data_IF_540953811586
#
_entry.id   IF_540953811586
#
_cell.length_a   1.000
_cell.length_b   1.000
_cell.length_c   1.000
_cell.angle_alpha   90.00
_cell.angle_beta   90.00
_cell.angle_gamma   90.00
#
_symmetry.space_group_name_H-M   'P 1'
#
loop_
_entity.id
_entity.type
_entity.pdbx_description
1 polymer ?
#
# COMPACT_ATOMS: atom_id res chain seq x y z
N UNK A 1 -7.40 -9.65 67.46
CA UNK A 1 -8.12 -9.86 66.43
C UNK A 1 -7.51 -8.69 65.56
N UNK A 2 -6.73 -9.63 64.63
CA UNK A 2 -6.27 -9.47 63.31
C UNK A 2 -6.85 -9.01 62.20
N UNK A 3 -7.32 -7.76 61.95
CA UNK A 3 -7.62 -7.39 60.39
C UNK A 3 -7.05 -7.48 59.56
N UNK A 4 -6.78 -8.30 58.56
CA UNK A 4 -6.29 -8.41 57.41
C UNK A 4 -7.35 -7.57 56.04
N UNK A 5 -6.04 -6.41 55.64
CA UNK A 5 -6.23 -5.43 54.71
C UNK A 5 -5.83 -6.01 53.21
N UNK A 6 -6.76 -6.74 52.56
CA UNK A 6 -6.80 -6.80 51.12
C UNK A 6 -6.49 -5.46 50.24
N UNK A 7 -4.88 -5.06 49.91
CA UNK A 7 -4.94 -4.18 49.15
C UNK A 7 -4.95 -5.16 47.65
N UNK A 8 -5.62 -4.67 46.98
CA UNK A 8 -6.00 -4.80 45.51
C UNK A 8 -5.15 -3.75 45.19
N UNK A 9 -3.75 -3.94 44.24
CA UNK A 9 -3.11 -3.02 43.68
C UNK A 9 -3.79 -3.42 42.39
N UNK A 10 -4.65 -2.84 42.03
CA UNK A 10 -5.64 -2.19 40.67
C UNK A 10 -3.65 -1.79 40.05
N UNK A 11 -2.62 -2.37 39.15
CA UNK A 11 -1.79 -1.54 38.59
C UNK A 11 -2.79 -1.31 37.31
N UNK A 12 -3.00 -0.22 37.78
CA UNK A 12 -3.11 0.49 36.25
C UNK A 12 -2.24 0.74 35.04
N UNK A 13 -1.82 -0.91 34.29
CA UNK A 13 -1.27 -0.61 33.12
C UNK A 13 -2.22 0.71 32.04
N UNK A 14 -1.01 1.14 31.47
CA UNK A 14 -1.00 2.60 31.29
C UNK A 14 -1.44 1.65 29.42
N UNK A 15 -2.31 2.59 28.89
CA UNK A 15 -2.28 1.32 27.41
C UNK A 15 -1.35 1.43 26.30
N UNK A 16 -0.60 0.16 26.41
CA UNK A 16 0.71 0.47 25.58
C UNK A 16 0.38 1.08 24.54
N UNK A 17 0.99 2.11 23.68
CA UNK A 17 1.04 2.93 22.65
C UNK A 17 1.12 1.71 21.57
N UNK A 18 0.28 1.50 20.49
CA UNK A 18 0.12 1.01 19.22
C UNK A 18 0.58 1.93 17.91
N UNK A 19 1.57 1.29 17.27
CA UNK A 19 1.51 2.52 16.44
C UNK A 19 1.20 1.98 14.92
N UNK A 20 0.36 2.63 14.23
CA UNK A 20 -0.10 2.19 12.77
C UNK A 20 0.62 3.12 11.70
N UNK A 21 1.33 2.46 10.95
CA UNK A 21 1.51 3.17 9.85
C UNK A 21 0.63 3.08 8.20
N UNK A 22 0.19 3.89 7.91
CA UNK A 22 -0.43 4.37 6.89
C UNK A 22 0.43 5.33 6.14
N UNK A 23 0.02 5.17 4.36
CA UNK A 23 0.36 6.28 3.27
C UNK A 23 -0.83 7.24 3.41
N UNK A 24 -0.34 8.26 3.50
CA UNK A 24 -1.57 9.85 3.39
C UNK A 24 -2.51 9.44 2.56
N UNK A 25 -3.71 10.20 2.83
CA UNK A 25 -5.44 10.02 1.84
C UNK A 25 -6.13 9.01 2.26
N UNK A 26 -6.48 7.99 1.50
CA UNK A 26 -7.60 6.95 1.70
C UNK A 26 -7.18 6.30 3.28
N UNK A 27 -5.97 5.88 3.44
CA UNK A 27 -5.35 5.00 4.18
C UNK A 27 -5.28 5.72 5.30
N UNK A 28 -4.75 6.34 5.39
CA UNK A 28 -4.99 7.13 6.64
C UNK A 28 -5.66 7.72 7.48
N UNK A 29 -6.99 8.34 6.43
CA UNK A 29 -8.22 8.33 7.24
C UNK A 29 -9.08 7.21 7.47
N UNK A 30 -9.15 5.93 6.94
CA UNK A 30 -9.53 4.96 7.59
C UNK A 30 -8.35 4.21 8.69
N UNK A 31 -6.98 4.56 9.25
CA UNK A 31 -6.25 3.83 10.08
C UNK A 31 -6.81 5.39 11.46
N UNK A 32 -7.09 6.34 10.91
CA UNK A 32 -7.35 7.74 12.03
C UNK A 32 -8.96 7.30 12.71
N UNK A 33 -9.94 6.74 11.42
CA UNK A 33 -11.14 6.13 11.92
C UNK A 33 -11.09 4.36 13.17
N UNK A 34 -10.36 4.24 12.95
CA UNK A 34 -9.80 2.63 13.34
C UNK A 34 -9.42 2.97 14.65
N UNK A 35 -8.54 4.41 14.94
CA UNK A 35 -7.88 4.70 15.94
C UNK A 35 -8.95 5.37 16.93
N UNK A 36 -10.22 6.04 15.98
CA UNK A 36 -11.07 6.51 17.21
C UNK A 36 -12.23 4.84 18.21
N UNK A 37 -12.10 4.31 16.88
CA UNK A 37 -12.92 2.88 18.04
C UNK A 37 -11.58 2.43 18.67
N UNK A 38 -10.52 2.44 18.27
CA UNK A 38 -9.72 1.30 19.55
C UNK A 38 -10.23 2.25 20.47
N UNK A 39 -9.86 3.41 20.77
CA UNK A 39 -9.97 4.27 21.82
C UNK A 39 -11.04 4.19 22.37
N UNK A 40 -12.46 3.73 21.91
CA UNK A 40 -13.13 2.91 23.33
C UNK A 40 -13.23 1.72 23.73
N UNK A 41 -12.58 1.32 23.23
CA UNK A 41 -11.79 -0.02 23.84
C UNK A 41 -10.95 -0.10 24.57
N UNK A 42 -10.29 1.12 25.12
CA UNK A 42 -9.00 0.90 25.94
C UNK A 42 -7.77 1.10 25.02
N UNK A 43 -7.79 0.89 23.60
CA UNK A 43 -6.14 0.36 23.20
C UNK A 43 -6.19 2.19 22.21
N UNK A 44 -4.77 2.36 22.85
CA UNK A 44 -4.27 3.67 22.24
C UNK A 44 -3.66 3.52 20.85
N UNK A 45 -4.35 3.79 19.94
CA UNK A 45 -3.60 3.44 18.02
C UNK A 45 -3.00 4.90 17.83
N UNK A 46 -2.10 5.01 17.66
CA UNK A 46 -0.91 6.39 17.02
C UNK A 46 -1.26 5.99 15.57
N UNK A 47 -1.91 6.74 14.29
CA UNK A 47 -1.52 7.19 13.22
C UNK A 47 -0.50 7.87 12.58
N UNK A 48 0.66 6.56 12.39
CA UNK A 48 1.81 7.21 11.73
C UNK A 48 2.22 7.38 9.88
N UNK A 49 1.95 8.83 9.16
CA UNK A 49 1.78 9.39 7.96
C UNK A 49 3.17 8.91 7.45
N UNK A 50 3.38 8.07 6.34
CA UNK A 50 3.99 8.12 5.29
C UNK A 50 3.49 8.66 3.96
N UNK A 51 5.02 8.78 3.44
CA UNK A 51 4.92 9.71 1.86
C UNK A 51 4.93 8.66 0.55
N UNK A 52 5.46 7.21 0.94
CA UNK A 52 6.39 6.35 -0.14
C UNK A 52 5.82 5.04 0.23
N UNK A 53 5.70 3.97 -0.55
CA UNK A 53 5.71 2.88 -0.46
C UNK A 53 6.68 1.56 0.22
N UNK A 54 7.74 2.33 0.87
CA UNK A 54 9.32 1.35 1.19
C UNK A 54 9.28 1.88 2.88
N UNK A 55 8.78 2.60 3.17
CA UNK A 55 9.51 3.05 4.45
C UNK A 55 8.62 2.38 5.74
N UNK A 56 6.85 2.50 5.09
CA UNK A 56 6.43 1.58 6.16
C UNK A 56 6.39 0.31 6.62
N UNK A 57 6.80 -0.72 5.26
CA UNK A 57 7.42 -2.03 5.56
C UNK A 57 8.61 -2.07 6.33
N UNK A 58 9.34 -1.39 6.21
CA UNK A 58 10.53 -0.91 6.61
C UNK A 58 10.23 -0.87 7.95
N UNK A 59 10.23 0.23 8.47
CA UNK A 59 9.51 0.12 9.73
C UNK A 59 8.92 -0.23 10.72
N UNK A 60 7.76 -1.29 9.39
CA UNK A 60 7.55 -2.51 10.61
C UNK A 60 8.39 -3.74 10.94
N UNK A 61 9.37 -3.98 9.90
CA UNK A 61 10.13 -5.26 10.10
C UNK A 61 11.06 -4.43 10.89
N UNK A 62 11.59 -3.40 11.31
CA UNK A 62 12.46 -2.80 11.92
C UNK A 62 11.85 -3.02 13.53
N UNK A 63 10.62 -2.99 13.51
CA UNK A 63 9.86 -2.65 14.90
C UNK A 63 9.20 -1.63 15.65
N UNK A 64 9.66 -0.58 14.78
CA UNK A 64 9.40 1.07 14.71
C UNK A 64 7.93 1.04 14.75
N UNK A 65 6.61 0.60 14.19
CA UNK A 65 5.79 0.31 14.47
C UNK A 65 5.38 -0.90 14.32
N UNK A 66 4.24 -1.13 14.54
CA UNK A 66 3.62 -2.46 15.16
C UNK A 66 2.65 -3.12 14.48
N UNK A 67 1.96 -2.02 13.34
CA UNK A 67 1.31 -2.39 12.46
C UNK A 67 1.28 -1.42 11.07
N UNK A 68 0.87 -1.71 9.69
CA UNK A 68 0.79 -0.90 9.03
C UNK A 68 -0.98 -1.20 7.87
N UNK A 69 -1.37 -0.17 7.48
CA UNK A 69 -2.63 -0.43 6.63
C UNK A 69 -2.17 0.86 5.07
N UNK A 70 -1.92 -0.33 4.55
CA UNK A 70 -1.64 0.39 2.86
C UNK A 70 -1.26 -0.07 1.81
N UNK A 71 -0.51 -1.14 2.08
CA UNK A 71 -0.74 -2.49 0.88
C UNK A 71 -1.38 -3.36 0.52
N UNK A 72 -1.63 -4.13 -0.55
CA UNK A 72 -2.15 -5.43 -0.56
C UNK A 72 -1.01 -6.29 -0.73
N UNK A 73 -1.65 -7.45 -0.40
CA UNK A 73 -0.67 -8.81 -0.29
C UNK A 73 0.25 -9.00 -1.37
N UNK A 74 0.28 -8.83 -2.82
CA UNK A 74 1.44 -9.22 -3.41
C UNK A 74 2.78 -8.07 -3.04
N UNK A 75 2.76 -6.75 -2.68
CA UNK A 75 3.47 -6.10 -2.79
C UNK A 75 4.33 -6.41 -1.23
N UNK A 76 3.62 -7.29 0.08
CA UNK A 76 4.19 -7.27 1.19
C UNK A 76 4.77 -8.54 1.11
N UNK A 77 4.24 -9.56 0.16
CA UNK A 77 5.21 -10.84 -0.16
C UNK A 77 6.43 -10.57 -0.80
N UNK A 78 6.30 -9.65 -2.14
CA UNK A 78 7.35 -8.84 -2.20
C UNK A 78 8.46 -8.74 -1.45
N UNK A 79 8.10 -7.79 -0.99
CA UNK A 79 8.85 -7.06 0.36
C UNK A 79 9.82 -8.23 1.29
N UNK A 80 8.89 -9.15 1.86
CA UNK A 80 9.13 -10.11 2.64
C UNK A 80 10.58 -11.01 1.86
N UNK A 81 10.21 -11.31 0.33
CA UNK A 81 11.08 -12.12 -0.30
C UNK A 81 12.41 -11.44 -0.55
N UNK A 82 12.80 -10.36 -0.99
CA UNK A 82 13.58 -9.31 -1.13
C UNK A 82 14.25 -8.83 0.29
N UNK A 83 13.19 -8.86 1.24
CA UNK A 83 14.65 -8.11 2.48
C UNK A 83 14.53 -9.07 3.78
N UNK A 84 14.57 -10.65 3.21
CA UNK A 84 14.21 -11.77 4.44
C UNK A 84 13.37 -11.92 5.28
N UNK A 85 12.17 -10.96 5.63
CA UNK A 85 11.16 -10.24 6.61
C UNK A 85 9.91 -11.24 6.18
N UNK A 86 9.46 -11.29 7.41
CA UNK A 86 7.93 -12.26 7.66
C UNK A 86 7.06 -11.21 8.27
N UNK A 87 6.77 -10.30 7.22
CA UNK A 87 5.54 -9.59 7.78
C UNK A 87 4.02 -10.53 7.45
N UNK A 88 2.95 -10.01 8.20
CA UNK A 88 1.69 -10.84 7.90
C UNK A 88 0.82 -10.24 7.70
N UNK A 89 0.09 -10.70 6.90
CA UNK A 89 -1.64 -10.01 6.82
C UNK A 89 -2.59 -10.47 7.85
N UNK A 90 -3.03 -9.37 8.64
CA UNK A 90 -3.81 -9.87 9.89
C UNK A 90 -5.19 -9.22 9.62
N UNK A 91 -5.51 -8.90 8.45
CA UNK A 91 -6.78 -8.26 8.15
C UNK A 91 -7.20 -7.49 6.87
N UNK A 92 -8.29 -6.94 6.10
CA UNK A 92 -8.11 -6.44 4.80
C UNK A 92 -8.76 -5.21 5.61
N UNK A 93 -8.55 -4.06 4.72
CA UNK A 93 -8.93 -2.27 4.70
C UNK A 93 -9.81 -2.26 4.15
N UNK A 94 -9.35 -1.36 2.90
CA UNK A 94 -9.87 -0.59 1.99
C UNK A 94 -9.18 -1.28 0.43
N UNK A 95 -9.54 -1.01 -0.87
CA UNK A 95 -8.98 -1.15 -1.99
C UNK A 95 -9.74 -0.02 -2.74
N UNK A 96 -7.89 0.10 -2.78
CA UNK A 96 -8.07 1.81 -4.01
C UNK A 96 -7.41 1.13 -4.90
N UNK A 97 -8.56 1.59 -6.09
CA UNK A 97 -8.32 0.97 -7.70
C UNK A 97 -7.27 1.57 -8.51
N UNK A 98 -6.69 1.63 -8.86
CA UNK A 98 -5.55 1.78 -10.18
C UNK A 98 -6.59 2.60 -11.42
N UNK A 99 -6.23 3.96 -11.62
CA UNK A 99 -6.71 4.51 -12.56
C UNK A 99 -5.80 5.40 -13.59
N UNK A 100 -6.14 5.78 -14.53
CA UNK A 100 -5.30 6.53 -15.98
C UNK A 100 -6.20 7.99 -15.46
N UNK A 101 -4.88 9.03 -15.18
CA UNK A 101 -5.50 10.27 -14.90
C UNK A 101 -4.49 11.59 -16.29
N UNK A 102 -4.62 12.38 -16.19
CA UNK A 102 -4.20 13.22 -17.15
C UNK A 102 -4.81 14.52 -16.90
N UNK A 103 -3.98 15.56 -17.13
CA UNK A 103 -4.25 16.87 -16.96
C UNK A 103 -4.36 17.48 -18.32
N UNK A 104 -4.42 17.11 -19.30
CA UNK A 104 -4.53 17.66 -20.70
C UNK A 104 -5.55 16.42 -21.76
N UNK A 105 -5.66 15.31 -21.66
CA UNK A 105 -6.31 14.07 -22.33
C UNK A 105 -7.33 13.69 -21.69
N UNK A 106 -8.56 14.04 -22.09
CA UNK A 106 -9.80 13.41 -21.57
C UNK A 106 -10.49 12.25 -21.86
N UNK A 107 -9.72 11.67 -23.23
CA UNK A 107 -9.87 9.60 -23.25
C UNK A 107 -8.74 9.08 -23.84
N UNK A 108 -9.01 7.79 -23.61
CA UNK A 108 -8.00 7.14 -24.06
C UNK A 108 -7.44 7.10 -25.03
N UNK A 109 -8.57 7.50 -26.00
CA UNK A 109 -8.64 7.58 -27.60
C UNK A 109 -7.62 8.89 -28.14
N UNK A 110 -8.08 9.93 -27.16
CA UNK A 110 -6.83 10.90 -27.66
C UNK A 110 -5.88 11.19 -27.16
N UNK A 111 -4.66 10.17 -26.38
CA UNK A 111 -3.74 10.04 -26.18
C UNK A 111 -2.94 9.77 -27.49
N UNK A 112 -2.03 10.61 -28.00
CA UNK A 112 -1.06 11.01 -28.42
C UNK A 112 0.27 10.32 -28.77
N UNK A 113 0.56 10.15 -30.34
CA UNK A 113 1.98 9.38 -30.43
C UNK A 113 2.96 9.81 -29.61
N UNK A 114 3.99 8.82 -29.48
CA UNK A 114 4.95 9.46 -27.90
C UNK A 114 4.43 10.09 -27.12
N UNK A 115 3.31 9.67 -26.34
CA UNK A 115 2.75 10.22 -24.91
C UNK A 115 3.69 9.47 -23.93
N UNK A 116 4.34 10.21 -23.35
CA UNK A 116 4.79 9.54 -21.77
C UNK A 116 3.82 9.45 -21.14
N UNK A 117 3.71 7.93 -20.00
CA UNK A 117 2.74 7.87 -19.61
C UNK A 117 3.62 6.90 -18.12
N UNK A 118 3.58 7.57 -17.20
CA UNK A 118 4.00 7.18 -16.48
C UNK A 118 3.85 5.95 -14.60
N UNK A 119 4.16 5.13 -14.51
CA UNK A 119 3.68 3.41 -13.73
C UNK A 119 4.57 3.80 -12.66
N UNK A 120 4.03 2.72 -11.46
CA UNK A 120 4.92 2.55 -10.83
C UNK A 120 6.37 1.84 -10.72
N UNK A 121 7.24 2.04 -10.04
CA UNK A 121 8.44 0.95 -10.24
C UNK A 121 8.67 -0.25 -9.43
N UNK A 122 7.70 -0.01 -8.79
CA UNK A 122 7.64 -1.32 -8.06
C UNK A 122 7.45 -2.57 -8.89
N UNK A 123 7.01 -4.32 -9.05
CA UNK A 123 7.18 -4.67 -9.77
C UNK A 123 5.51 -5.16 -9.42
N UNK A 124 5.04 -5.18 -8.49
CA UNK A 124 3.87 -5.59 -8.23
C UNK A 124 2.17 -4.41 -8.50
N UNK A 125 2.88 -3.15 -8.33
CA UNK A 125 1.82 -2.14 -9.22
C UNK A 125 2.58 -1.87 -10.48
N UNK A 126 3.69 -1.90 -11.18
CA UNK A 126 4.15 -1.74 -11.85
C UNK A 126 3.38 -2.38 -13.10
N UNK A 127 3.34 -3.83 -12.97
CA UNK A 127 2.35 -4.95 -13.33
C UNK A 127 1.07 -4.85 -13.37
N UNK A 128 0.59 -3.75 -12.41
CA UNK A 128 -1.10 -3.45 -12.47
C UNK A 128 -1.44 -2.60 -13.55
N UNK A 129 -0.54 -1.37 -13.43
CA UNK A 129 -0.35 -0.80 -14.49
C UNK A 129 -0.19 -0.95 -15.60
N UNK A 130 0.81 -1.78 -16.22
CA UNK A 130 0.67 -2.42 -17.69
C UNK A 130 -0.49 -3.17 -17.98
N UNK A 131 -1.44 -3.87 -16.93
CA UNK A 131 -2.26 -4.47 -17.22
C UNK A 131 -3.50 -3.99 -17.32
N UNK A 132 -3.23 -2.44 -16.57
CA UNK A 132 -4.74 -1.46 -17.14
C UNK A 132 -4.09 -1.17 -18.45
N UNK A 133 -3.18 -0.65 -19.13
CA UNK A 133 -3.13 -0.17 -20.47
C UNK A 133 -3.23 -0.96 -21.19
N UNK A 134 -2.75 -2.32 -21.23
CA UNK A 134 -3.54 -2.89 -22.11
C UNK A 134 -5.09 -2.90 -22.42
N UNK A 135 -5.71 -3.35 -21.01
CA UNK A 135 -7.37 -3.22 -20.82
C UNK A 135 -7.46 -1.85 -21.72
N UNK A 136 -6.65 -0.83 -21.86
CA UNK A 136 -7.53 0.63 -21.99
C UNK A 136 -7.45 0.61 -23.54
N UNK A 137 -6.74 -0.68 -24.28
CA UNK A 137 -5.84 -0.66 -25.47
C UNK A 137 -4.97 0.31 -25.99
N UNK A 138 -3.90 0.66 -24.93
CA UNK A 138 -2.98 1.14 -25.91
C UNK A 138 -1.70 0.37 -25.98
N UNK A 139 -1.46 -0.39 -25.35
CA UNK A 139 -0.67 -1.88 -25.69
C UNK A 139 -1.22 -3.08 -25.81
N UNK A 140 -0.31 -4.00 -26.16
CA UNK A 140 -0.75 -5.54 -26.17
C UNK A 140 0.46 -6.05 -25.30
N UNK A 141 0.58 -6.61 -24.33
CA UNK A 141 1.26 -7.83 -23.11
C UNK A 141 1.21 -9.13 -23.93
N UNK A 142 2.60 -9.98 -23.71
CA UNK A 142 2.57 -11.30 -23.67
C UNK A 142 1.55 -12.32 -23.12
N UNK A 143 1.00 -12.78 -23.49
CA UNK A 143 -0.07 -13.73 -23.00
C UNK A 143 0.73 -14.24 -21.86
N UNK A 144 -0.19 -14.59 -20.75
CA UNK A 144 0.02 -15.34 -19.42
C UNK A 144 0.72 -14.99 -18.25
N UNK A 145 1.66 -13.38 -18.97
CA UNK A 145 2.41 -12.78 -18.00
C UNK A 145 1.24 -11.93 -16.74
N UNK A 146 0.38 -12.00 -17.11
CA UNK A 146 -0.81 -11.29 -16.09
C UNK A 146 -0.04 -10.02 -15.46
N UNK A 147 -0.46 -9.79 -14.11
CA UNK A 147 -0.07 -9.04 -13.22
C UNK A 147 1.35 -9.06 -12.92
N UNK A 148 2.18 -10.01 -13.27
CA UNK A 148 3.65 -9.85 -13.49
C UNK A 148 4.26 -9.73 -14.37
N UNK A 149 3.68 -8.81 -15.39
CA UNK A 149 3.88 -8.12 -16.64
C UNK A 149 5.07 -7.22 -16.47
N UNK A 150 6.05 -6.95 -17.19
CA UNK A 150 7.18 -5.93 -17.33
C UNK A 150 7.22 -5.20 -18.59
N UNK A 151 7.67 -3.81 -18.79
CA UNK A 151 7.92 -3.20 -20.19
C UNK A 151 8.83 -4.27 -21.05
N UNK A 152 9.38 -5.13 -20.22
CA UNK A 152 9.83 -6.11 -21.91
C UNK A 152 8.68 -7.03 -22.35
N UNK A 153 7.64 -7.07 -21.92
CA UNK A 153 6.49 -8.03 -21.98
C UNK A 153 5.38 -7.12 -23.48
N UNK A 154 5.48 -6.20 -23.55
CA UNK A 154 5.16 -5.33 -24.30
C UNK A 154 5.36 -6.07 -25.50
N UNK A 155 4.17 -6.24 -26.60
CA UNK A 155 4.37 -6.80 -27.32
C UNK A 155 3.97 -6.13 -28.68
N UNK A 156 2.79 -5.09 -28.33
CA UNK A 156 2.10 -4.08 -29.26
C UNK A 156 2.47 -2.38 -28.87
N UNK A 157 2.67 -1.37 -29.14
CA UNK A 157 2.41 -0.29 -28.76
C UNK A 157 2.13 0.52 -29.81
N UNK A 158 1.41 0.78 -30.55
CA UNK A 158 1.13 1.68 -31.93
C UNK A 158 1.08 2.47 -31.80
N UNK A 159 1.30 3.47 -30.35
CA UNK A 159 1.51 4.90 -30.35
C UNK A 159 2.28 5.35 -29.67
N UNK A 160 3.77 4.24 -30.37
CA UNK A 160 4.92 4.50 -29.72
C UNK A 160 5.36 5.47 -28.08
N UNK A 161 4.00 4.81 -27.07
CA UNK A 161 4.08 5.48 -25.77
C UNK A 161 5.52 5.24 -24.92
N UNK A 162 5.77 6.19 -24.38
CA UNK A 162 6.79 6.50 -23.54
C UNK A 162 6.56 5.94 -21.95
N UNK A 163 7.16 4.87 -21.77
CA UNK A 163 6.87 4.44 -20.55
C UNK A 163 7.67 4.34 -19.99
N UNK A 164 7.47 5.31 -18.44
CA UNK A 164 8.57 5.93 -17.31
C UNK A 164 8.06 5.48 -16.01
N UNK A 165 9.33 4.38 -15.80
CA UNK A 165 8.75 3.90 -14.21
C UNK A 165 9.30 4.87 -13.20
N UNK A 166 8.58 5.43 -12.18
CA UNK A 166 8.53 5.94 -11.32
C UNK A 166 8.30 5.49 -9.45
N UNK A 167 9.03 5.95 -8.49
CA UNK A 167 8.65 5.59 -7.11
C UNK A 167 6.99 6.45 -7.01
N UNK A 168 6.61 5.61 -6.34
CA UNK A 168 5.01 5.80 -6.06
C UNK A 168 5.28 6.27 -4.39
#
# INVERSE_FOLDING_TARGET
IAGCGTNTNQSSQTPKEIKIGATSGPHAQVAEAVAKEAKKQGIDLKVVEFSDYVTPDKALADGDIQLNAYQHVPFMENFNKQNGSNLVAIGKTLLVRMGLYSNSVHSVQDVPEGATVSIPNDPTNGGRALVLLAKAGLITLKDGVGFKATVADITSNPKNIKIQELEA
#
